data_IF_540830556390
#
_entry.id   IF_540830556390
#
_cell.length_a   1.000
_cell.length_b   1.000
_cell.length_c   1.000
_cell.angle_alpha   90.00
_cell.angle_beta   90.00
_cell.angle_gamma   90.00
#
_symmetry.space_group_name_H-M   'P 1'
#
loop_
_entity.id
_entity.type
_entity.pdbx_description
1 polymer ?
#
# COMPACT_ATOMS: atom_id res chain seq x y z
N UNK A 1 -4.56 11.22 9.43
CA UNK A 1 -5.19 10.68 9.09
C UNK A 1 -4.74 9.15 9.98
N UNK A 2 -5.35 9.02 11.33
CA UNK A 2 -4.46 7.42 11.47
C UNK A 2 -4.38 6.14 11.23
N UNK A 3 -3.56 5.95 10.19
CA UNK A 3 -3.73 5.24 9.12
C UNK A 3 -3.40 3.79 9.92
N UNK A 4 -2.95 3.28 10.83
CA UNK A 4 -2.80 1.86 11.01
C UNK A 4 -4.39 1.81 11.95
N UNK A 5 -4.98 2.01 13.04
CA UNK A 5 -6.24 2.32 13.31
C UNK A 5 -7.54 1.65 12.40
N UNK A 6 -7.24 2.81 10.71
CA UNK A 6 -8.19 2.93 10.41
C UNK A 6 -8.52 1.50 9.64
N UNK A 7 -6.88 0.69 9.30
CA UNK A 7 -6.97 -0.40 8.58
C UNK A 7 -7.23 -1.37 9.33
N UNK A 8 -6.96 -1.33 10.76
CA UNK A 8 -7.38 -2.22 12.14
C UNK A 8 -8.71 -2.40 12.17
N UNK A 9 -9.55 -1.43 12.15
CA UNK A 9 -10.97 -1.45 12.46
C UNK A 9 -11.48 -1.75 11.08
N UNK A 10 -11.45 -1.82 9.91
CA UNK A 10 -11.79 -2.13 8.76
C UNK A 10 -11.88 -3.69 8.72
N UNK A 11 -10.38 -4.52 8.97
CA UNK A 11 -10.25 -5.96 9.20
C UNK A 11 -11.24 -6.34 10.78
N UNK A 12 -11.61 -5.69 11.36
CA UNK A 12 -12.29 -6.44 11.94
C UNK A 12 -13.69 -6.10 12.08
N UNK A 13 -14.45 -5.28 11.57
CA UNK A 13 -15.31 -5.18 11.05
C UNK A 13 -15.73 -6.29 9.98
N UNK A 14 -15.20 -6.26 9.09
CA UNK A 14 -15.70 -7.07 7.99
C UNK A 14 -15.28 -8.98 8.85
N UNK A 15 -14.29 -9.49 9.90
CA UNK A 15 -14.58 -10.50 10.04
C UNK A 15 -15.74 -10.45 11.36
N UNK A 16 -16.09 -9.31 11.71
CA UNK A 16 -17.38 -9.86 12.56
C UNK A 16 -18.20 -9.99 11.73
N UNK A 17 -18.73 -8.88 10.62
CA UNK A 17 -20.24 -9.33 10.11
C UNK A 17 -19.95 -10.29 9.47
N UNK A 18 -18.95 -11.22 9.07
CA UNK A 18 -18.69 -12.60 8.40
C UNK A 18 -19.04 -13.63 9.89
N UNK A 19 -18.49 -13.57 10.48
CA UNK A 19 -18.72 -14.57 11.70
C UNK A 19 -20.57 -14.20 11.97
N UNK A 20 -21.17 -12.88 11.78
CA UNK A 20 -22.43 -13.21 12.09
C UNK A 20 -23.29 -13.98 10.93
N UNK A 21 -22.73 -13.61 10.16
CA UNK A 21 -23.83 -14.15 9.22
C UNK A 21 -23.54 -16.06 9.10
N UNK A 22 -22.85 -16.47 10.08
CA UNK A 22 -22.62 -18.02 9.95
C UNK A 22 -23.75 -18.75 10.93
N UNK A 23 -24.52 -18.54 11.79
CA UNK A 23 -25.08 -19.25 12.48
C UNK A 23 -24.37 -20.09 13.67
N UNK A 24 -25.62 -20.82 13.98
CA UNK A 24 -24.90 -22.32 14.68
C UNK A 24 -24.61 -22.99 14.23
N UNK A 25 -23.15 -23.44 14.59
CA UNK A 25 -22.73 -24.46 13.53
C UNK A 25 -21.55 -25.62 14.41
N UNK A 26 -21.63 -26.93 14.33
CA UNK A 26 -21.16 -27.79 15.17
C UNK A 26 -19.31 -27.44 16.06
N UNK A 27 -18.78 -27.73 16.20
CA UNK A 27 -17.82 -27.59 16.99
C UNK A 27 -16.55 -28.00 15.72
N UNK A 28 -16.20 -28.73 14.73
CA UNK A 28 -15.70 -29.56 13.93
C UNK A 28 -15.83 -27.88 12.97
N UNK A 29 -17.05 -27.92 12.43
CA UNK A 29 -17.40 -26.47 10.86
C UNK A 29 -16.59 -25.54 11.69
N UNK A 30 -17.32 -25.27 13.50
CA UNK A 30 -16.47 -23.83 13.99
C UNK A 30 -15.29 -23.52 13.18
N UNK A 31 -14.66 -24.54 14.41
CA UNK A 31 -13.01 -24.22 13.66
C UNK A 31 -12.42 -23.99 12.43
N UNK A 32 -13.46 -24.92 11.49
CA UNK A 32 -12.73 -24.57 10.38
C UNK A 32 -13.43 -22.74 9.40
N UNK A 33 -14.34 -22.77 10.13
CA UNK A 33 -15.11 -21.95 9.88
C UNK A 33 -14.22 -20.36 10.15
N UNK A 34 -13.61 -20.48 11.59
CA UNK A 34 -13.01 -19.65 12.04
C UNK A 34 -11.14 -19.49 11.80
N UNK A 35 -10.54 -20.48 11.18
CA UNK A 35 -9.54 -20.67 10.16
C UNK A 35 -9.96 -19.90 8.77
N UNK A 36 -10.58 -19.78 8.56
CA UNK A 36 -11.00 -19.79 6.74
C UNK A 36 -11.23 -18.18 7.08
N UNK A 37 -11.87 -17.53 7.67
CA UNK A 37 -12.23 -16.55 7.97
C UNK A 37 -10.72 -15.53 8.88
N UNK A 38 -10.69 -15.42 9.95
CA UNK A 38 -9.22 -15.62 9.66
C UNK A 38 -8.20 -14.85 8.99
N UNK A 39 -8.34 -15.96 7.35
CA UNK A 39 -7.31 -16.09 6.78
C UNK A 39 -7.83 -14.87 5.70
N UNK A 40 -9.33 -14.87 5.72
CA UNK A 40 -9.36 -13.99 5.05
C UNK A 40 -9.29 -12.68 5.16
N UNK A 41 -9.54 -12.23 6.58
CA UNK A 41 -9.13 -10.92 7.54
C UNK A 41 -7.65 -10.53 6.93
N UNK A 42 -6.90 -11.87 6.84
CA UNK A 42 -5.30 -11.14 6.81
C UNK A 42 -5.03 -10.65 5.21
N UNK A 43 -5.86 -11.58 4.62
CA UNK A 43 -5.84 -11.19 2.81
C UNK A 43 -6.62 -10.30 2.90
N UNK A 44 -7.13 -9.27 3.52
CA UNK A 44 -7.94 -7.86 3.01
C UNK A 44 -7.47 -7.03 3.80
N UNK A 45 -6.46 -7.13 5.03
CA UNK A 45 -5.50 -6.16 6.08
C UNK A 45 -4.50 -5.40 4.59
N UNK A 46 -4.02 -6.77 3.93
CA UNK A 46 -2.98 -6.26 2.92
C UNK A 46 -3.46 -5.53 1.96
N UNK A 47 -4.63 -6.32 1.10
CA UNK A 47 -5.29 -5.58 0.44
C UNK A 47 -5.92 -3.74 0.46
N UNK A 48 -6.57 -3.88 1.75
CA UNK A 48 -6.76 -2.28 2.46
C UNK A 48 -5.70 -1.62 2.35
N UNK A 49 -4.83 -1.86 3.10
CA UNK A 49 -3.36 -1.30 3.34
C UNK A 49 -2.85 -0.83 2.05
N UNK A 50 -2.88 -1.43 0.65
CA UNK A 50 -2.07 -1.28 0.09
C UNK A 50 -3.06 -0.29 -0.84
N UNK A 51 -4.16 -0.72 -1.10
CA UNK A 51 -5.62 0.63 -1.43
C UNK A 51 -5.17 1.49 -0.59
N UNK A 52 -5.54 1.90 0.66
CA UNK A 52 -5.13 3.24 1.36
C UNK A 52 -4.00 3.94 0.86
N UNK A 53 -3.05 2.78 0.90
CA UNK A 53 -1.91 3.57 0.20
C UNK A 53 -1.51 4.19 -0.98
N UNK A 54 -2.42 3.82 -1.99
CA UNK A 54 -2.50 3.94 -3.03
C UNK A 54 -3.21 5.39 -3.26
N UNK A 55 -4.39 5.21 -2.70
CA UNK A 55 -5.36 6.94 -2.36
C UNK A 55 -4.49 7.69 -2.27
N UNK A 56 -3.94 7.48 -0.63
CA UNK A 56 -2.48 8.86 -0.40
C UNK A 56 -1.96 9.27 -1.18
N UNK A 57 -1.13 8.66 -1.98
CA UNK A 57 -0.36 8.85 -3.08
C UNK A 57 -1.39 9.20 -4.47
N UNK A 58 -2.44 9.02 -4.53
CA UNK A 58 -3.20 9.66 -5.57
C UNK A 58 -3.96 11.10 -4.78
N UNK A 59 -3.93 11.38 -3.64
CA UNK A 59 -4.43 12.70 -2.90
C UNK A 59 -3.36 13.55 -2.81
N UNK A 60 -1.96 13.26 -3.11
CA UNK A 60 -0.82 14.49 -2.88
C UNK A 60 -0.03 14.46 -4.48
N UNK A 61 -1.24 14.07 -5.35
CA UNK A 61 -1.25 14.53 -6.69
C UNK A 61 -0.34 13.86 -7.71
N UNK A 62 -0.31 12.16 -7.43
CA UNK A 62 0.20 11.14 -8.53
C UNK A 62 -0.94 10.52 -9.65
N UNK A 63 -0.87 10.40 -10.99
CA UNK A 63 -1.63 10.02 -11.23
C UNK A 63 -1.39 8.28 -11.49
N UNK A 64 -2.57 7.67 -10.86
CA UNK A 64 -2.10 6.01 -10.53
C UNK A 64 -3.25 5.18 -11.98
N UNK A 65 -2.54 4.48 -12.94
CA UNK A 65 -3.61 3.82 -13.74
C UNK A 65 -3.25 2.21 -13.16
N UNK A 66 -4.95 1.87 -12.69
CA UNK A 66 -5.29 0.59 -12.72
C UNK A 66 -5.91 -0.48 -13.71
N UNK A 67 -4.90 -1.45 -13.56
CA UNK A 67 -5.52 -3.03 -14.15
C UNK A 67 -6.42 -3.50 -13.45
N UNK A 68 -7.92 -3.95 -14.31
CA UNK A 68 -8.58 -4.47 -13.94
C UNK A 68 -8.31 -6.18 -13.80
N UNK A 69 -9.16 -6.53 -12.28
CA UNK A 69 -8.61 -7.89 -11.71
C UNK A 69 -10.41 -8.20 -11.36
N UNK A 70 -10.82 -9.71 -11.77
CA UNK A 70 -11.85 -10.18 -11.18
C UNK A 70 -11.54 -9.86 -9.49
N UNK A 71 -13.30 -9.55 -9.46
CA UNK A 71 -13.22 -9.02 -7.51
C UNK A 71 -13.76 -10.71 -7.03
N UNK A 72 -12.94 -11.33 -5.74
CA UNK A 72 -13.56 -12.39 -5.28
C UNK A 72 -15.14 -11.89 -3.81
N UNK A 73 -15.94 -13.02 -3.89
CA UNK A 73 -16.86 -12.70 -3.08
C UNK A 73 -16.74 -11.90 -1.80
N UNK A 74 -15.82 -12.74 -1.18
CA UNK A 74 -15.27 -12.32 0.28
C UNK A 74 -13.97 -11.51 0.61
N UNK A 75 -13.53 -11.40 -0.40
CA UNK A 75 -11.62 -10.91 -0.09
C UNK A 75 -11.83 -9.54 -0.96
N UNK A 76 -11.68 -8.42 -0.09
CA UNK A 76 -11.51 -7.07 -0.94
C UNK A 76 -10.24 -7.28 -2.20
N UNK A 77 -10.69 -6.56 -3.55
CA UNK A 77 -9.75 -6.85 -4.81
C UNK A 77 -8.38 -5.51 -4.24
N UNK A 78 -7.28 -6.33 -4.29
CA UNK A 78 -5.63 -5.21 -4.14
C UNK A 78 -5.74 -4.69 -5.35
N UNK A 79 -5.88 -3.44 -5.54
CA UNK A 79 -5.69 -2.41 -6.62
C UNK A 79 -4.02 -3.47 -7.02
N UNK A 80 -4.13 -3.66 -8.81
CA UNK A 80 -3.14 -3.40 -9.35
C UNK A 80 -2.59 -2.63 -10.28
N UNK A 81 -1.14 -1.90 -9.65
CA UNK A 81 -0.82 -0.85 -10.68
C UNK A 81 -0.18 -1.06 -11.79
N UNK A 82 -0.67 -0.90 -13.10
CA UNK A 82 -0.45 -0.58 -14.31
C UNK A 82 0.87 0.61 -14.29
N UNK A 83 0.59 1.88 -14.22
CA UNK A 83 1.09 3.05 -14.43
C UNK A 83 1.46 4.27 -13.34
N UNK A 84 2.66 4.54 -13.15
CA UNK A 84 2.57 5.84 -11.58
C UNK A 84 3.01 7.19 -12.80
N UNK A 85 2.13 8.43 -12.80
CA UNK A 85 2.44 9.49 -12.96
C UNK A 85 2.42 10.53 -12.00
N UNK A 86 2.78 12.06 -12.33
CA UNK A 86 2.74 13.00 -11.55
C UNK A 86 2.72 14.43 -12.69
N UNK A 87 1.73 15.02 -12.35
CA UNK A 87 1.32 15.88 -13.52
C UNK A 87 0.73 15.20 -14.67
N UNK A 88 1.52 15.79 -15.81
CA UNK A 88 0.90 15.12 -16.91
C UNK A 88 1.44 14.29 -17.49
N UNK A 89 2.86 13.93 -16.89
CA UNK A 89 3.83 12.90 -17.62
C UNK A 89 3.93 11.73 -16.60
N UNK A 90 3.83 10.32 -17.88
CA UNK A 90 3.83 9.08 -17.05
C UNK A 90 5.68 8.93 -16.58
N UNK A 91 5.42 8.67 -15.41
CA UNK A 91 7.28 8.02 -14.89
C UNK A 91 7.35 6.47 -14.78
N UNK A 92 6.55 5.95 -14.55
CA UNK A 92 6.82 4.47 -14.01
C UNK A 92 5.78 4.04 -15.01
N UNK A 93 6.24 2.74 -15.99
CA UNK A 93 5.28 2.01 -16.33
C UNK A 93 5.30 0.02 -15.35
N UNK A 94 4.63 -0.40 -15.56
CA UNK A 94 4.27 -2.07 -15.12
C UNK A 94 6.03 -2.58 -14.98
N UNK A 95 6.54 -2.63 -15.63
CA UNK A 95 8.01 -3.55 -15.55
C UNK A 95 8.81 -2.88 -15.15
N UNK A 96 8.93 -1.52 -14.63
CA UNK A 96 9.64 -0.93 -13.65
C UNK A 96 9.45 -0.61 -12.97
N UNK A 97 7.98 -0.75 -12.06
CA UNK A 97 7.49 -1.19 -11.24
C UNK A 97 7.71 -2.02 -10.09
N UNK A 98 7.77 -3.30 -11.07
CA UNK A 98 8.29 -4.97 -10.68
C UNK A 98 9.29 -4.81 -10.52
N UNK A 99 10.13 -4.31 -10.96
CA UNK A 99 11.92 -4.50 -10.96
C UNK A 99 12.75 -3.38 -9.31
N UNK A 100 11.97 -2.31 -9.30
CA UNK A 100 12.20 -1.59 -8.10
C UNK A 100 11.69 -2.65 -7.10
N UNK A 101 10.80 -2.66 -6.98
CA UNK A 101 9.81 -3.93 -6.32
C UNK A 101 10.26 -4.94 -5.48
N UNK A 102 11.12 -5.77 -6.66
CA UNK A 102 11.75 -6.79 -7.11
C UNK A 102 13.19 -6.75 -5.70
N UNK A 103 13.77 -5.52 -6.08
CA UNK A 103 14.81 -4.65 -5.88
C UNK A 103 14.63 -4.15 -4.31
N UNK A 104 13.55 -3.71 -3.60
CA UNK A 104 13.40 -3.25 -2.39
C UNK A 104 13.11 -4.73 -1.96
N UNK A 105 12.15 -5.51 -2.50
CA UNK A 105 12.23 -6.66 -1.59
C UNK A 105 13.22 -7.66 -0.91
N UNK A 106 14.14 -7.36 -1.96
CA UNK A 106 15.60 -7.73 -1.88
C UNK A 106 16.41 -7.69 -0.56
N UNK A 107 16.28 -6.58 -0.60
CA UNK A 107 16.99 -5.18 0.57
C UNK A 107 16.50 -6.16 1.68
N UNK A 108 15.27 -5.75 1.90
CA UNK A 108 14.38 -5.30 2.97
C UNK A 108 14.25 -7.58 3.64
N UNK A 109 14.48 -8.51 3.06
CA UNK A 109 14.93 -9.41 3.02
C UNK A 109 16.28 -9.65 3.67
N UNK A 110 17.79 -9.42 3.38
CA UNK A 110 18.47 -9.01 3.77
C UNK A 110 18.44 -8.47 5.25
N UNK A 111 18.14 -7.33 5.15
CA UNK A 111 17.85 -6.89 7.47
C UNK A 111 17.46 -7.24 7.81
N UNK A 112 16.58 -8.44 7.41
CA UNK A 112 16.05 -9.75 8.36
C UNK A 112 16.73 -10.40 9.05
N UNK A 113 17.85 -10.79 8.59
CA UNK A 113 18.99 -11.90 8.75
C UNK A 113 19.81 -12.32 10.14
N UNK A 114 19.21 -11.06 11.03
CA UNK A 114 19.47 -11.44 12.53
C UNK A 114 19.43 -10.51 13.53
N UNK A 115 18.54 -11.93 14.21
CA UNK A 115 17.66 -12.11 15.17
C UNK A 115 16.49 -10.83 15.66
N UNK A 116 16.33 -9.90 15.03
CA UNK A 116 15.25 -9.04 15.25
C UNK A 116 14.05 -9.00 14.42
N UNK A 117 13.29 -8.88 15.07
CA UNK A 117 11.43 -8.82 15.02
C UNK A 117 11.08 -7.85 13.80
N UNK A 118 12.26 -6.54 14.51
CA UNK A 118 12.06 -5.21 13.98
C UNK A 118 12.63 -4.90 12.79
N UNK A 119 11.94 -4.31 11.59
CA UNK A 119 13.00 -3.51 11.00
C UNK A 119 12.68 -1.86 11.21
N UNK A 120 13.70 -0.81 10.95
CA UNK A 120 13.54 0.30 11.05
C UNK A 120 14.29 0.85 10.22
N UNK A 121 13.68 1.23 8.57
CA UNK A 121 13.67 1.55 7.89
C UNK A 121 13.45 3.23 7.90
N UNK A 122 14.96 3.76 7.30
CA UNK A 122 15.04 5.53 7.69
C UNK A 122 14.53 6.05 6.31
N UNK A 123 13.66 7.25 6.79
CA UNK A 123 13.66 7.83 5.43
C UNK A 123 14.62 8.63 4.84
N UNK A 124 15.51 8.64 4.54
CA UNK A 124 16.96 8.51 4.27
C UNK A 124 17.86 7.61 4.17
N UNK A 125 17.19 6.39 3.55
CA UNK A 125 17.66 5.16 3.52
C UNK A 125 18.41 5.31 1.51
N UNK A 126 19.42 5.36 1.98
CA UNK A 126 19.98 5.47 1.04
C UNK A 126 20.09 4.12 -0.38
N UNK A 127 20.08 3.14 -0.14
CA UNK A 127 19.40 1.99 -1.05
C UNK A 127 18.14 2.11 -1.60
N UNK A 128 17.19 2.82 -0.80
CA UNK A 128 16.07 2.54 -1.38
C UNK A 128 15.68 3.94 -1.89
N UNK A 129 16.52 5.26 -1.78
CA UNK A 129 16.53 6.11 -2.65
C UNK A 129 17.20 6.33 -3.73
N UNK A 130 18.19 5.48 -4.13
CA UNK A 130 19.20 5.09 -4.95
C UNK A 130 18.01 4.40 -6.06
N UNK A 131 17.09 3.62 -5.98
CA UNK A 131 16.64 2.78 -6.75
C UNK A 131 14.92 4.04 -7.42
N UNK A 132 15.10 5.10 -6.89
CA UNK A 132 13.93 6.25 -7.17
C UNK A 132 14.67 7.39 -7.84
N UNK A 133 16.31 7.13 -8.11
CA UNK A 133 16.87 8.16 -8.75
C UNK A 133 17.44 8.12 -9.94
N UNK A 134 16.77 7.62 -10.86
CA UNK A 134 16.96 7.02 -12.07
C UNK A 134 15.65 7.97 -13.04
N UNK A 135 16.19 8.92 -13.37
CA UNK A 135 16.83 10.45 -14.33
C UNK A 135 17.46 11.49 -14.04
N UNK A 136 18.45 11.56 -13.51
CA UNK A 136 18.86 12.51 -13.44
C UNK A 136 20.28 13.37 -14.31
N UNK A 137 20.25 12.70 -15.29
CA UNK A 137 20.59 13.10 -16.72
C UNK A 137 19.22 14.28 -17.29
N UNK A 138 18.53 14.28 -16.79
CA UNK A 138 17.39 15.33 -17.08
C UNK A 138 16.70 16.23 -15.51
N UNK A 139 17.12 16.77 -15.36
CA UNK A 139 16.99 18.04 -14.23
C UNK A 139 16.52 18.20 -12.91
N UNK A 140 16.87 18.14 -11.91
CA UNK A 140 16.70 18.84 -10.77
C UNK A 140 15.25 19.98 -11.29
N UNK A 141 14.37 19.42 -11.11
CA UNK A 141 12.98 19.50 -10.41
C UNK A 141 12.17 18.54 -9.56
N UNK A 142 13.20 17.96 -8.58
CA UNK A 142 12.04 17.31 -7.93
C UNK A 142 12.11 17.20 -6.31
N UNK A 143 13.13 18.70 -5.70
CA UNK A 143 13.77 18.75 -4.53
C UNK A 143 12.62 19.96 -4.18
N UNK A 144 11.98 20.91 -4.62
CA UNK A 144 11.27 21.82 -4.54
C UNK A 144 10.09 22.75 -4.65
N UNK A 145 9.53 20.82 -4.37
CA UNK A 145 7.53 20.95 -3.55
C UNK A 145 7.63 21.04 -1.80
N UNK A 146 9.04 21.67 -1.48
CA UNK A 146 8.83 22.67 -0.08
C UNK A 146 8.67 23.47 0.28
N UNK A 147 8.73 24.95 -0.98
CA UNK A 147 8.65 25.94 -0.97
C UNK A 147 6.98 26.60 -1.01
N UNK A 148 6.09 26.43 -2.23
CA UNK A 148 5.42 27.06 -2.74
C UNK A 148 3.88 27.20 -2.22
N UNK A 149 3.40 26.28 -0.79
CA UNK A 149 2.53 26.33 -0.03
C UNK A 149 2.54 27.27 1.00
N UNK A 150 3.22 27.79 1.56
CA UNK A 150 3.36 29.38 2.43
C UNK A 150 2.79 30.22 1.75
N UNK A 151 2.05 30.71 2.09
CA UNK A 151 0.86 32.07 2.25
C UNK A 151 0.69 32.38 1.37
N UNK A 152 -0.67 32.50 0.63
CA UNK A 152 -1.29 33.61 0.06
C UNK A 152 -2.84 33.68 0.40
N UNK A 153 -3.68 33.42 1.65
CA UNK A 153 -4.83 34.04 1.84
C UNK A 153 -4.28 35.69 1.10
N UNK A 154 -4.83 35.97 0.35
CA UNK A 154 -5.41 37.14 -0.14
C UNK A 154 -6.65 37.92 0.40
N UNK A 155 -6.83 38.53 0.96
CA UNK A 155 -7.84 39.63 1.52
C UNK A 155 -8.53 40.01 -0.12
N UNK A 156 -9.64 39.91 -0.04
CA UNK A 156 -11.08 41.57 -0.35
C UNK A 156 -12.27 40.56 -0.26
#
# INVERSE_FOLDING_TARGET
MKFGITINVSCELGYEEEMKEKGEMDEKTKKRVIKNTKRRRDINKSAITFNTMVQMVENIGYKITKRSIKSAKKTIQMIKIKEIGIGEEWKMKEERIQEIGSLINQYIKGLITGTGKTIILRNDDQYINSLFIINTEEENKWMNISESTSHEVFLL
#
